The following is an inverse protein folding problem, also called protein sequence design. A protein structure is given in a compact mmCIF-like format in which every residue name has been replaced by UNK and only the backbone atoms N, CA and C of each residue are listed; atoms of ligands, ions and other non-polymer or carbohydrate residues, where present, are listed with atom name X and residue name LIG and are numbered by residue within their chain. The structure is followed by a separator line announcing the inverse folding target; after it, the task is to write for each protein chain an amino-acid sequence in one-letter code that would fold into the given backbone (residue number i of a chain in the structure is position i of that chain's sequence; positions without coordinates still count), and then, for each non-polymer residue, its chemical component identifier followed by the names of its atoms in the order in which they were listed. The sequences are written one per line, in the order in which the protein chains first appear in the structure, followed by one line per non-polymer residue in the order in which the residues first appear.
data_IF_372987117922
#
_entry.id   IF_372987117922
#
_cell.length_a   1.000
_cell.length_b   1.000
_cell.length_c   1.000
_cell.angle_alpha   90.00
_cell.angle_beta   90.00
_cell.angle_gamma   90.00
#
_symmetry.space_group_name_H-M   'P 1'
#
loop_
_entity.id
_entity.type
_entity.pdbx_description
1 polymer ?
#
# COMPACT_ATOMS: atom_id res chain seq x y z
N UNK A 1 -36.62 7.28 24.39
CA UNK A 1 -35.42 7.88 25.29
C UNK A 1 -34.12 8.08 24.54
N UNK A 2 -34.31 8.26 23.23
CA UNK A 2 -33.39 9.52 22.59
C UNK A 2 -32.26 9.90 22.51
N UNK A 3 -31.20 9.92 21.82
CA UNK A 3 -30.31 10.52 21.15
C UNK A 3 -30.33 10.00 19.80
N UNK A 4 -30.55 10.71 18.97
CA UNK A 4 -30.44 10.66 17.67
C UNK A 4 -29.07 11.54 17.39
N UNK A 5 -28.26 10.48 16.74
CA UNK A 5 -27.04 11.12 16.29
C UNK A 5 -27.53 12.10 15.25
N UNK A 6 -27.84 13.52 15.70
CA UNK A 6 -28.05 14.61 14.75
C UNK A 6 -26.62 14.90 14.06
N UNK A 7 -26.12 14.88 12.79
CA UNK A 7 -24.56 15.29 11.97
C UNK A 7 -25.18 16.72 12.31
N UNK A 8 -24.54 16.80 13.47
CA UNK A 8 -23.89 18.81 13.71
C UNK A 8 -22.87 18.24 13.11
N UNK A 9 -22.39 19.15 11.89
CA UNK A 9 -21.68 19.46 10.70
C UNK A 9 -20.46 20.09 11.77
N UNK A 10 -19.48 19.02 11.65
CA UNK A 10 -18.27 19.64 12.80
C UNK A 10 -18.10 20.83 12.59
N UNK A 11 -17.61 22.47 13.05
CA UNK A 11 -17.91 23.95 12.70
C UNK A 11 -16.00 23.92 12.48
N UNK A 12 -15.10 22.92 13.46
CA UNK A 12 -14.10 23.08 13.22
C UNK A 12 -13.29 22.11 11.80
N UNK A 13 -12.59 22.80 11.04
CA UNK A 13 -11.72 21.89 9.80
C UNK A 13 -11.14 20.76 10.53
N UNK A 14 -10.34 21.06 11.60
CA UNK A 14 -9.57 19.83 12.07
C UNK A 14 -10.23 18.76 12.75
N UNK A 15 -11.95 18.68 12.97
CA UNK A 15 -12.33 17.74 12.98
C UNK A 15 -12.80 16.75 11.67
N UNK A 16 -12.98 17.59 10.53
CA UNK A 16 -13.37 16.88 9.67
C UNK A 16 -12.18 16.33 8.88
N UNK A 17 -11.36 16.76 9.13
CA UNK A 17 -9.53 16.57 9.00
C UNK A 17 -9.23 15.28 9.63
N UNK A 18 -9.67 14.83 11.18
CA UNK A 18 -9.25 13.86 11.93
C UNK A 18 -10.23 12.77 11.22
N UNK A 19 -11.49 13.16 11.16
CA UNK A 19 -12.40 12.00 10.47
C UNK A 19 -12.23 11.53 9.74
N UNK A 20 -11.70 12.17 7.82
CA UNK A 20 -11.14 11.62 7.04
C UNK A 20 -9.57 11.00 7.13
N UNK A 21 -8.91 11.47 7.85
CA UNK A 21 -7.82 10.69 8.62
C UNK A 21 -8.01 9.07 9.18
N UNK A 22 -9.03 8.88 9.46
CA UNK A 22 -9.25 7.73 9.95
C UNK A 22 -9.58 6.43 9.17
N UNK A 23 -9.98 6.81 7.68
CA UNK A 23 -9.96 5.73 6.67
C UNK A 23 -9.22 5.37 5.98
N UNK A 24 -8.84 4.35 6.51
CA UNK A 24 -7.44 3.42 5.95
C UNK A 24 -6.84 3.60 4.79
N UNK A 25 -7.75 3.93 3.74
CA UNK A 25 -7.79 3.61 2.37
C UNK A 25 -6.95 5.50 1.71
N UNK A 26 -7.61 6.68 2.93
CA UNK A 26 -7.21 7.38 2.89
C UNK A 26 -5.80 8.16 3.56
N UNK A 27 -5.53 7.30 3.94
CA UNK A 27 -4.12 7.34 4.69
C UNK A 27 -3.12 6.79 4.09
N UNK A 28 -3.14 5.57 3.12
CA UNK A 28 -2.31 5.54 2.27
C UNK A 28 -2.67 6.09 1.16
N UNK A 29 -3.81 6.35 0.67
CA UNK A 29 -3.33 7.79 -0.48
C UNK A 29 -2.59 9.01 0.21
N UNK A 30 -2.32 9.79 1.01
CA UNK A 30 -1.76 10.53 1.58
C UNK A 30 -0.33 9.75 1.37
N UNK A 31 0.28 8.74 1.69
CA UNK A 31 1.33 8.31 1.75
C UNK A 31 1.99 7.99 0.59
N UNK A 32 0.95 7.41 -0.19
CA UNK A 32 1.74 7.53 -1.77
C UNK A 32 2.00 9.10 -2.36
N UNK A 33 1.04 10.22 -2.33
CA UNK A 33 1.06 11.07 -2.84
C UNK A 33 2.16 12.18 -2.23
N UNK A 34 2.65 12.09 -0.53
CA UNK A 34 3.65 12.48 0.17
C UNK A 34 4.86 11.53 -0.70
N UNK A 35 4.77 10.01 -1.17
CA UNK A 35 6.41 9.33 -1.78
C UNK A 35 6.79 9.76 -2.90
N UNK A 36 5.43 10.45 -3.76
CA UNK A 36 5.80 11.16 -5.43
C UNK A 36 5.95 12.12 -5.37
N UNK A 37 5.34 13.15 -4.14
CA UNK A 37 6.40 14.54 -4.17
C UNK A 37 7.79 14.67 -3.79
N UNK A 38 8.02 13.44 -2.96
CA UNK A 38 9.60 13.51 -2.29
C UNK A 38 10.52 12.93 -3.51
N UNK A 39 9.55 12.18 -4.32
CA UNK A 39 10.67 11.13 -5.26
C UNK A 39 10.71 12.50 -6.75
N UNK A 40 9.70 13.67 -7.12
CA UNK A 40 9.70 14.49 -8.02
C UNK A 40 10.49 15.82 -7.13
N UNK A 41 10.63 16.27 -6.13
CA UNK A 41 11.62 16.98 -5.60
C UNK A 41 13.13 16.53 -5.72
N UNK A 42 13.75 15.26 -5.44
CA UNK A 42 14.75 14.36 -5.55
C UNK A 42 14.95 14.31 -7.15
N UNK A 43 13.95 14.43 -7.59
CA UNK A 43 14.09 14.34 -9.09
C UNK A 43 15.10 15.60 -10.18
N UNK A 44 14.24 16.46 -9.34
CA UNK A 44 14.72 17.99 -9.88
C UNK A 44 16.23 18.24 -9.16
N UNK A 45 17.02 17.63 -8.52
CA UNK A 45 18.05 17.98 -7.89
C UNK A 45 19.36 16.95 -9.11
N UNK A 46 20.42 17.75 -9.00
CA UNK A 46 21.87 17.58 -9.60
C UNK A 46 22.01 15.93 -9.06
N UNK A 47 22.49 15.05 -10.00
CA UNK A 47 23.47 14.28 -9.22
C UNK A 47 24.07 14.26 -7.97
N UNK A 48 23.97 12.92 -6.99
CA UNK A 48 23.55 11.95 -7.30
C UNK A 48 22.14 11.69 -6.97
N UNK A 49 21.64 12.38 -6.30
CA UNK A 49 19.91 12.42 -5.91
C UNK A 49 19.54 11.75 -6.52
N UNK A 50 19.59 12.10 -8.04
CA UNK A 50 18.69 11.51 -9.45
C UNK A 50 18.35 10.28 -9.26
N UNK A 51 19.29 9.32 -9.18
CA UNK A 51 18.57 7.97 -9.05
C UNK A 51 18.36 7.57 -8.12
N UNK A 52 18.25 8.37 -6.33
CA UNK A 52 17.25 7.96 -5.80
C UNK A 52 15.84 8.05 -6.05
N UNK A 53 15.78 8.98 -6.74
CA UNK A 53 14.55 9.68 -7.04
C UNK A 53 13.36 8.49 -7.94
N UNK A 54 14.63 8.49 -9.08
CA UNK A 54 14.23 6.91 -9.72
C UNK A 54 13.53 5.56 -9.18
N UNK A 55 14.06 5.25 -8.09
CA UNK A 55 13.75 3.76 -7.31
C UNK A 55 12.53 4.50 -6.34
N UNK A 56 12.95 5.57 -5.63
CA UNK A 56 11.34 5.80 -5.07
C UNK A 56 10.14 6.26 -6.25
N UNK A 57 10.12 6.46 -7.36
CA UNK A 57 9.16 6.07 -8.44
C UNK A 57 8.95 4.97 -8.68
N UNK A 58 10.02 3.59 -8.71
CA UNK A 58 9.92 2.63 -9.06
C UNK A 58 9.27 1.86 -7.75
N UNK A 59 9.33 2.30 -6.84
CA UNK A 59 8.09 1.74 -5.86
C UNK A 59 7.06 2.50 -5.42
N UNK A 60 6.63 4.02 -5.55
CA UNK A 60 5.55 4.49 -5.69
C UNK A 60 4.51 3.71 -6.52
N UNK A 61 4.72 3.42 -7.68
CA UNK A 61 3.92 2.89 -8.83
C UNK A 61 2.96 1.67 -8.45
N UNK A 62 3.94 1.13 -7.22
CA UNK A 62 3.25 -0.15 -6.44
C UNK A 62 2.16 0.75 -5.44
N UNK A 63 1.74 1.64 -4.54
CA UNK A 63 1.10 1.69 -4.35
C UNK A 63 -0.31 2.63 -4.98
N UNK A 64 0.07 3.11 -6.29
CA UNK A 64 -0.84 2.93 -7.39
C UNK A 64 -1.45 1.74 -7.96
N UNK A 65 -1.22 0.78 -8.33
CA UNK A 65 -1.68 -0.61 -8.43
C UNK A 65 -2.80 -0.88 -7.19
N UNK A 66 -1.75 -0.88 -6.45
CA UNK A 66 -2.87 -1.13 -4.94
C UNK A 66 -3.93 -0.46 -4.97
N UNK A 67 -4.14 1.12 -5.68
CA UNK A 67 -5.39 1.81 -5.67
C UNK A 67 -6.32 1.61 -6.36
N UNK A 68 -5.54 1.18 -7.73
CA UNK A 68 -6.09 0.74 -8.70
C UNK A 68 -7.49 -0.09 -8.44
N UNK A 69 -6.35 -1.35 -7.56
CA UNK A 69 -7.46 -2.68 -6.93
C UNK A 69 -8.58 -2.40 -6.11
N UNK A 70 -8.51 -1.56 -5.42
CA UNK A 70 -9.70 -0.54 -4.50
C UNK A 70 -11.15 -0.04 -5.80
N UNK A 71 -10.67 0.54 -7.03
CA UNK A 71 -11.62 1.22 -7.99
C UNK A 71 -12.33 0.15 -8.25
N UNK A 72 -11.25 -1.09 -9.06
CA UNK A 72 -11.51 -2.59 -9.46
C UNK A 72 -12.87 -3.24 -8.23
N UNK A 73 -12.45 -2.99 -7.22
CA UNK A 73 -13.37 -2.90 -6.35
C UNK A 73 -14.73 -2.83 -6.34
N UNK A 74 -15.13 -1.97 -7.02
CA UNK A 74 -16.62 -1.28 -7.35
C UNK A 74 -17.06 -2.25 -8.24
N UNK A 75 -16.27 -3.00 -9.34
CA UNK A 75 -16.77 -3.71 -10.10
C UNK A 75 -17.95 -4.54 -9.95
N UNK A 76 -19.23 -5.06 -10.58
CA UNK A 76 -19.85 -6.30 -10.43
C UNK A 76 -18.93 -7.14 -10.48
N UNK A 77 -18.34 -8.04 -11.11
CA UNK A 77 -17.58 -8.67 -11.48
C UNK A 77 -16.32 -9.02 -11.05
N UNK A 78 -15.54 -8.39 -10.77
CA UNK A 78 -14.16 -7.73 -9.58
C UNK A 78 -14.26 -7.89 -7.79
N UNK A 79 -15.36 -7.37 -8.42
CA UNK A 79 -15.58 -6.48 -6.39
C UNK A 79 -15.40 -7.57 -5.68
N UNK A 80 -16.03 -8.72 -5.47
CA UNK A 80 -16.35 -9.63 -4.29
C UNK A 80 -15.12 -10.11 -4.45
N UNK A 81 -14.22 -10.65 -5.49
CA UNK A 81 -13.38 -11.34 -5.53
C UNK A 81 -11.72 -10.28 -4.66
N UNK A 82 -11.46 -8.94 -4.87
CA UNK A 82 -11.07 -7.72 -4.15
C UNK A 82 -11.21 -7.96 -2.66
N UNK A 83 -12.73 -8.13 -2.25
CA UNK A 83 -13.40 -8.28 -0.89
C UNK A 83 -12.61 -9.34 -0.34
N UNK A 84 -12.62 -10.23 -0.89
CA UNK A 84 -12.40 -11.86 -0.62
C UNK A 84 -10.85 -12.09 -0.14
N UNK A 85 -10.20 -11.59 -0.93
CA UNK A 85 -8.57 -11.43 -0.79
C UNK A 85 -8.13 -10.78 0.25
N UNK A 86 -9.11 -9.38 0.31
CA UNK A 86 -8.97 -8.44 1.95
C UNK A 86 -8.74 -9.20 2.81
N UNK A 87 -9.82 -9.88 2.93
CA UNK A 87 -10.27 -10.47 4.44
C UNK A 87 -9.20 -11.88 4.77
N UNK A 88 -9.27 -12.52 3.53
CA UNK A 88 -8.01 -13.65 3.81
C UNK A 88 -6.53 -13.92 4.00
N UNK A 89 -6.49 -12.10 3.41
CA UNK A 89 -5.11 -11.86 4.28
C UNK A 89 -4.48 -11.54 5.51
N UNK A 90 -5.99 -11.21 6.46
CA UNK A 90 -5.51 -11.03 7.86
C UNK A 90 -5.13 -12.47 8.46
N UNK A 91 -5.86 -13.87 7.86
CA UNK A 91 -5.63 -15.20 8.49
C UNK A 91 -4.61 -15.04 7.97
N UNK A 92 -4.30 -15.17 6.74
CA UNK A 92 -2.94 -15.45 6.48
C UNK A 92 -1.61 -14.75 7.07
N UNK A 93 -1.82 -13.58 7.67
CA UNK A 93 -0.77 -12.75 8.31
C UNK A 93 -0.85 -14.01 10.12
N UNK A 94 -1.06 -14.20 10.41
CA UNK A 94 -1.29 -14.87 11.56
C UNK A 94 -0.27 -16.57 11.35
N UNK A 95 -0.56 -16.88 10.07
CA UNK A 95 0.06 -17.85 9.76
C UNK A 95 1.68 -17.95 9.07
N UNK A 96 1.77 -16.48 8.45
CA UNK A 96 2.96 -15.95 8.25
C UNK A 96 3.52 -15.63 9.31
N UNK A 97 3.41 -15.26 10.25
CA UNK A 97 4.05 -14.87 11.37
C UNK A 97 4.71 -16.49 12.42
N UNK A 98 4.02 -17.08 12.47
CA UNK A 98 4.44 -18.49 12.91
C UNK A 98 5.71 -19.52 11.81
N UNK A 99 5.35 -19.01 10.61
CA UNK A 99 6.41 -19.24 9.49
C UNK A 99 7.69 -18.79 9.88
N UNK A 100 7.68 -17.51 10.07
CA UNK A 100 8.94 -16.38 10.52
C UNK A 100 9.88 -16.68 11.75
N UNK A 101 8.94 -17.66 12.78
CA UNK A 101 9.57 -17.92 14.35
C UNK A 101 9.88 -19.19 13.36
N UNK A 102 9.06 -20.02 12.84
CA UNK A 102 10.53 -21.30 12.43
C UNK A 102 11.50 -21.12 10.98
N UNK A 103 11.60 -20.02 10.47
CA UNK A 103 12.77 -19.68 9.70
C UNK A 103 13.84 -19.06 10.37
N UNK A 104 13.34 -18.27 11.28
CA UNK A 104 14.04 -17.36 12.12
C UNK A 104 14.86 -18.63 13.43
N UNK A 105 14.28 -19.57 13.91
CA UNK A 105 14.95 -20.71 14.03
C UNK A 105 16.10 -20.99 13.98
N UNK A 106 15.88 -21.61 12.36
CA UNK A 106 16.85 -22.32 11.62
C UNK A 106 17.63 -21.39 11.69
N UNK A 107 17.47 -20.34 10.61
CA UNK A 107 18.68 -19.12 10.54
C UNK A 107 19.48 -18.89 11.26
N UNK A 108 19.01 -18.62 12.16
CA UNK A 108 20.40 -18.53 13.47
C UNK A 108 21.16 -19.59 13.90
N UNK A 109 20.08 -20.78 13.92
CA UNK A 109 21.20 -21.82 14.25
C UNK A 109 22.14 -22.36 13.16
N UNK A 110 21.83 -22.28 11.98
CA UNK A 110 22.85 -22.31 10.96
C UNK A 110 24.03 -21.33 10.49
N UNK A 111 23.56 -19.85 10.86
CA UNK A 111 24.71 -18.89 10.68
C UNK A 111 25.34 -19.47 11.90
N UNK A 112 24.84 -19.54 13.45
CA UNK A 112 26.01 -19.60 14.26
C UNK A 112 26.74 -20.84 14.40
N UNK A 113 26.27 -21.93 13.26
CA UNK A 113 27.38 -23.48 13.70
C UNK A 113 28.41 -22.89 12.06
N UNK A 114 28.09 -22.53 11.47
CA UNK A 114 28.79 -22.21 10.13
C UNK A 114 29.43 -21.16 10.02
N UNK A 115 29.37 -20.13 10.98
CA UNK A 115 30.04 -18.63 10.73
C UNK A 115 30.46 -18.26 12.27
N UNK A 116 31.08 -18.82 13.46
CA UNK A 116 30.89 -18.36 15.24
C UNK A 116 31.90 -17.59 15.42
N UNK A 117 32.69 -17.26 14.22
CA UNK A 117 33.25 -16.00 14.65
C UNK A 117 32.78 -14.83 13.27
N UNK A 118 32.11 -15.19 12.83
CA UNK A 118 31.86 -13.35 11.95
C UNK A 118 30.98 -12.26 12.71
N UNK A 119 31.60 -11.20 12.39
CA UNK A 119 30.96 -10.18 13.13
C UNK A 119 29.30 -9.60 12.79
N UNK A 120 28.93 -8.81 13.99
CA UNK A 120 27.37 -8.77 13.55
C UNK A 120 26.91 -7.38 12.80
N UNK A 121 26.82 -7.78 11.42
CA UNK A 121 26.42 -7.31 10.18
C UNK A 121 25.23 -6.74 9.62
N UNK A 122 24.95 -5.73 9.34
CA UNK A 122 23.11 -6.05 8.60
C UNK A 122 23.35 -6.96 7.08
N UNK A 123 24.52 -7.22 6.70
CA UNK A 123 24.38 -8.81 5.68
C UNK A 123 24.41 -9.95 6.38
N UNK A 124 24.98 -10.15 7.81
CA UNK A 124 24.55 -11.16 8.70
C UNK A 124 22.91 -11.45 8.72
N UNK A 125 22.68 -10.33 9.52
CA UNK A 125 21.09 -10.38 9.42
C UNK A 125 20.55 -10.74 8.11
N UNK A 126 20.77 -10.42 7.19
CA UNK A 126 20.26 -9.96 5.82
C UNK A 126 20.42 -12.47 5.47
N UNK A 127 21.72 -12.69 5.51
CA UNK A 127 21.07 -13.95 5.37
C UNK A 127 21.28 -15.01 6.08
N UNK A 128 20.80 -14.89 7.90
CA UNK A 128 19.68 -15.18 8.76
C UNK A 128 18.24 -15.54 7.80
N UNK A 129 17.88 -14.75 7.35
CA UNK A 129 16.13 -14.09 6.81
C UNK A 129 16.41 -15.28 5.28
N UNK A 130 17.25 -14.50 4.57
CA UNK A 130 17.20 -15.18 3.01
C UNK A 130 17.26 -16.21 2.78
N UNK A 131 18.35 -16.53 2.95
CA UNK A 131 18.63 -17.71 2.59
C UNK A 131 17.48 -19.42 3.18
N UNK A 132 17.81 -19.01 4.15
CA UNK A 132 15.89 -20.31 4.75
C UNK A 132 14.74 -19.61 4.29
N UNK A 133 14.46 -18.03 3.56
CA UNK A 133 13.24 -17.83 2.46
C UNK A 133 13.34 -18.58 1.12
N UNK A 134 14.45 -18.68 0.83
CA UNK A 134 14.29 -19.36 -0.59
C UNK A 134 14.02 -20.58 -0.31
N UNK A 135 14.49 -21.18 0.48
CA UNK A 135 14.82 -22.94 0.70
C UNK A 135 13.26 -23.30 0.85
N UNK A 136 12.43 -22.45 1.26
CA UNK A 136 10.86 -22.28 1.42
C UNK A 136 10.12 -22.81 0.02
N UNK A 137 11.14 -21.81 -1.47
CA UNK A 137 10.43 -21.96 -2.71
C UNK A 137 11.27 -22.64 -3.35
N UNK A 138 12.12 -23.79 -2.75
CA UNK A 138 12.80 -24.81 -3.58
C UNK A 138 14.09 -24.39 -3.58
N UNK A 139 14.95 -23.45 -3.63
CA UNK A 139 16.04 -23.06 -3.57
C UNK A 139 17.43 -23.56 -2.59
N UNK A 140 17.87 -24.80 -2.32
CA UNK A 140 18.44 -25.73 -1.69
C UNK A 140 19.92 -25.19 -1.98
N UNK A 141 20.86 -24.58 -0.71
CA UNK A 141 21.63 -24.19 -1.15
C UNK A 141 22.37 -25.34 -0.36
N UNK A 142 22.78 -26.34 -1.02
CA UNK A 142 23.41 -27.61 -0.26
C UNK A 142 24.87 -27.25 -0.56
N UNK A 143 25.31 -26.56 -1.77
CA UNK A 143 26.95 -26.29 -1.68
C UNK A 143 27.55 -24.97 -0.33
N UNK A 144 26.40 -24.56 0.03
CA UNK A 144 26.74 -23.91 0.92
C UNK A 144 26.27 -24.03 2.33
N UNK A 145 25.67 -25.22 2.52
CA UNK A 145 25.56 -25.81 4.09
C UNK A 145 26.24 -27.10 4.14
N UNK A 146 26.73 -27.68 3.22
CA UNK A 146 27.78 -28.97 3.43
C UNK A 146 29.11 -28.42 2.66
N UNK A 147 30.17 -28.00 3.85
CA UNK A 147 31.28 -28.21 3.86
C UNK A 147 31.84 -29.03 3.05
N UNK A 148 32.06 -29.36 1.73
CA UNK A 148 32.93 -30.79 0.91
C UNK A 148 34.25 -30.74 0.82
N UNK A 149 34.41 -29.18 1.49
CA UNK A 149 36.29 -28.56 1.37
C UNK A 149 36.66 -29.38 3.02
N UNK A 150 37.59 -30.14 2.33
CA UNK A 150 38.52 -30.81 3.70
C UNK A 150 39.04 -29.86 4.24
N UNK A 151 38.57 -30.19 6.01
CA UNK A 151 38.99 -29.19 6.97
C UNK A 151 40.26 -30.12 8.09
N UNK A 152 41.54 -29.36 8.08
CA UNK A 152 41.81 -30.58 8.90
C UNK A 152 42.67 -28.91 9.51
N UNK A 153 43.84 -29.46 11.02
CA UNK A 153 44.62 -28.43 11.46
C UNK A 153 45.47 -28.90 11.02
N UNK A 154 46.26 -27.31 10.26
CA UNK A 154 47.77 -27.43 9.70
C UNK A 154 47.64 -28.46 8.54
N UNK A 155 46.67 -28.87 7.46
CA UNK A 155 46.82 -29.55 6.16
C UNK A 155 46.62 -28.61 5.07
N UNK A 156 47.32 -28.53 4.27
CA UNK A 156 47.37 -27.78 3.07
C UNK A 156 46.72 -28.57 1.66
N UNK A 157 45.73 -27.87 1.09
CA UNK A 157 45.10 -28.76 -0.44
C UNK A 157 45.79 -28.91 -1.14
N UNK A 158 45.75 -29.93 -2.41
CA UNK A 158 46.34 -29.88 -3.33
C UNK A 158 46.81 -28.33 -4.05
N UNK A 159 46.53 -27.58 -3.84
CA UNK A 159 46.68 -26.16 -3.98
C UNK A 159 47.45 -25.37 -3.64
N UNK A 160 48.15 -25.78 -2.71
CA UNK A 160 48.95 -25.42 -1.51
C UNK A 160 48.28 -24.33 -0.64
N UNK A 161 46.89 -23.88 -0.71
CA UNK A 161 46.25 -23.37 -0.10
C UNK A 161 45.88 -24.06 1.36
N UNK A 162 46.18 -23.38 2.89
CA UNK A 162 46.36 -23.76 4.20
C UNK A 162 44.87 -24.09 4.29
N UNK A 163 44.11 -25.31 5.06
CA UNK A 163 42.59 -25.47 5.40
C UNK A 163 42.22 -24.99 6.36
N UNK A 164 41.10 -24.43 6.18
CA UNK A 164 40.28 -24.14 7.40
C UNK A 164 39.89 -24.87 8.81
N UNK A 165 40.22 -24.37 9.86
CA UNK A 165 39.56 -25.68 11.22
C UNK A 165 38.80 -25.85 10.73
N UNK A 166 38.68 -27.23 11.30
CA UNK A 166 37.17 -27.89 11.55
C UNK A 166 36.03 -27.26 12.45
N UNK A 167 35.03 -27.20 11.57
CA UNK A 167 34.03 -26.62 13.06
C UNK A 167 33.26 -27.78 13.83
N UNK A 168 32.93 -27.73 14.85
CA UNK A 168 32.65 -29.17 15.88
C UNK A 168 31.27 -28.62 15.39
N UNK A 169 30.42 -29.99 14.94
CA UNK A 169 29.25 -29.66 14.41
C UNK A 169 28.52 -30.06 13.30
N UNK A 170 29.49 -29.92 12.46
CA UNK A 170 29.31 -29.25 11.04
C UNK A 170 28.28 -30.63 10.36
N UNK A 171 28.28 -31.89 10.79
CA UNK A 171 27.03 -33.03 10.90
C UNK A 171 25.78 -32.38 11.08
N UNK A 172 25.53 -31.53 11.98
CA UNK A 172 24.32 -31.09 12.86
C UNK A 172 23.60 -30.02 11.39
N UNK A 173 24.40 -29.23 10.86
CA UNK A 173 23.56 -28.46 9.78
C UNK A 173 22.74 -29.22 9.13
N UNK A 174 23.15 -30.38 8.21
CA UNK A 174 22.39 -31.27 7.52
C UNK A 174 21.28 -32.07 7.92
N UNK A 175 21.39 -32.45 9.01
CA UNK A 175 20.21 -32.81 9.67
C UNK A 175 19.07 -31.77 10.10
N UNK A 176 19.55 -30.63 10.60
CA UNK A 176 18.55 -29.45 10.83
C UNK A 176 18.28 -29.03 9.33
N UNK A 177 18.54 -29.28 8.49
CA UNK A 177 18.12 -28.88 7.00
C UNK A 177 17.05 -29.36 6.29
N UNK A 178 17.86 -30.61 6.59
CA UNK A 178 16.44 -31.65 6.42
C UNK A 178 15.20 -31.40 7.33
N UNK A 179 15.13 -31.39 8.67
CA UNK A 179 14.00 -31.20 9.46
C UNK A 179 13.36 -30.17 8.98
N UNK A 180 14.07 -29.25 9.00
CA UNK A 180 13.15 -27.59 7.98
C UNK A 180 12.45 -27.91 6.96
N UNK A 181 13.38 -28.43 6.53
CA UNK A 181 12.77 -28.99 4.74
C UNK A 181 11.30 -29.74 4.85
N UNK A 182 11.48 -30.66 5.62
CA UNK A 182 10.40 -31.56 5.94
C UNK A 182 8.68 -30.80 6.57
N UNK A 183 9.37 -29.71 7.70
CA UNK A 183 8.70 -28.75 8.14
C UNK A 183 8.03 -27.33 7.15
N UNK A 184 8.68 -26.98 7.27
CA UNK A 184 8.48 -25.93 6.31
C UNK A 184 7.50 -26.32 4.93
N UNK A 185 8.01 -27.06 4.14
CA UNK A 185 7.33 -27.49 2.49
C UNK A 185 6.15 -28.59 2.89
N UNK A 186 6.20 -29.35 3.71
CA UNK A 186 5.53 -30.71 4.05
C UNK A 186 4.10 -30.45 4.86
N UNK A 187 4.58 -29.76 5.74
CA UNK A 187 3.47 -28.98 6.64
C UNK A 187 3.03 -27.58 6.76
N UNK A 188 4.29 -26.88 6.85
CA UNK A 188 3.55 -25.53 7.22
C UNK A 188 2.75 -25.12 5.46
N UNK A 189 3.48 -25.44 4.58
CA UNK A 189 2.95 -24.89 2.97
C UNK A 189 1.84 -25.27 3.06
N UNK A 190 1.51 -26.82 3.28
CA UNK A 190 0.37 -27.43 3.01
C UNK A 190 -0.65 -27.15 3.59
N UNK A 191 -0.30 -27.13 5.23
CA UNK A 191 -1.38 -26.58 5.93
C UNK A 191 -1.96 -24.87 5.90
N UNK A 192 -0.83 -23.92 5.40
CA UNK A 192 -1.58 -22.59 4.93
C UNK A 192 -2.25 -22.71 3.44
N UNK A 193 -1.71 -23.68 2.28
CA UNK A 193 -2.66 -23.80 1.32
C UNK A 193 -4.11 -24.26 1.78
N UNK A 194 -4.47 -25.21 2.70
CA UNK A 194 -5.65 -26.01 3.39
C UNK A 194 -6.35 -24.81 4.16
N UNK A 195 -5.52 -24.14 5.34
CA UNK A 195 -6.45 -23.09 6.07
C UNK A 195 -6.63 -21.82 5.32
N UNK A 196 -6.04 -21.66 4.28
CA UNK A 196 -6.51 -20.51 2.98
C UNK A 196 -7.66 -21.01 2.23
N UNK A 197 -7.68 -22.50 1.47
CA UNK A 197 -8.75 -23.28 0.70
C UNK A 197 -10.29 -23.00 2.01
N UNK A 198 -9.85 -22.96 3.29
CA UNK A 198 -10.77 -23.01 3.99
C UNK A 198 -11.69 -21.91 3.90
N UNK A 199 -10.49 -21.02 4.78
CA UNK A 199 -10.84 -19.19 4.98
C UNK A 199 -11.49 -18.98 3.72
N UNK A 200 -11.07 -18.99 2.36
CA UNK A 200 -11.74 -18.85 0.75
C UNK A 200 -13.18 -19.26 0.89
N UNK A 201 -13.38 -20.18 1.30
CA UNK A 201 -14.86 -20.95 1.30
C UNK A 201 -15.65 -20.15 2.22
N UNK A 202 -15.38 -20.12 3.86
CA UNK A 202 -16.18 -19.26 4.64
C UNK A 202 -16.19 -18.07 4.03
N UNK A 203 -15.15 -17.05 3.67
CA UNK A 203 -15.07 -15.90 3.39
C UNK A 203 -16.26 -15.32 2.14
N UNK A 204 -16.32 -16.08 1.12
CA UNK A 204 -16.59 -16.12 -0.34
C UNK A 204 -18.03 -16.10 0.15
N UNK A 205 -18.93 -16.72 1.27
CA UNK A 205 -20.45 -16.79 1.68
C UNK A 205 -20.71 -15.08 2.03
N UNK A 206 -19.63 -14.80 2.65
CA UNK A 206 -20.23 -13.55 3.73
C UNK A 206 -19.58 -12.61 2.71
N UNK A 207 -18.27 -12.57 1.68
CA UNK A 207 -17.91 -11.12 1.08
C UNK A 207 -19.18 -11.02 -0.12
N UNK A 208 -20.15 -12.01 -0.29
CA UNK A 208 -20.71 -11.24 -1.70
C UNK A 208 -21.78 -10.57 -1.26
N UNK A 209 -22.30 -10.96 0.06
CA UNK A 209 -23.35 -9.85 1.01
C UNK A 209 -22.91 -8.42 1.08
N UNK A 210 -21.61 -8.66 1.58
CA UNK A 210 -20.65 -7.64 2.10
C UNK A 210 -20.95 -6.29 1.06
N UNK A 211 -20.19 -6.93 -0.12
CA UNK A 211 -19.89 -6.46 -1.38
C UNK A 211 -20.97 -5.77 -2.51
N UNK A 212 -22.51 -6.50 -1.72
CA UNK A 212 -23.64 -6.11 -2.08
C UNK A 212 -24.39 -5.13 -1.67
N UNK A 213 -23.47 -4.45 -0.14
CA UNK A 213 -23.45 -3.74 0.62
C UNK A 213 -22.79 -2.63 0.61
N UNK A 214 -21.71 -2.72 0.62
CA UNK A 214 -20.67 -1.44 0.24
C UNK A 214 -21.28 -0.98 -1.17
N UNK A 215 -21.54 -1.92 -2.32
CA UNK A 215 -21.90 -1.28 -3.69
C UNK A 215 -22.89 -0.50 -3.55
N UNK A 216 -23.65 -0.76 -2.98
CA UNK A 216 -24.98 0.14 -2.74
C UNK A 216 -24.68 1.23 -1.94
N UNK A 217 -23.85 1.70 -0.99
CA UNK A 217 -23.07 2.72 -0.28
C UNK A 217 -22.37 3.58 -0.91
N UNK A 218 -21.70 2.78 -2.27
CA UNK A 218 -20.89 3.72 -2.90
C UNK A 218 -21.66 3.97 -4.03
N UNK A 219 -22.70 3.67 -4.42
CA UNK A 219 -23.34 3.95 -5.67
C UNK A 219 -24.37 4.76 -4.69
N UNK A 220 -24.60 5.47 -3.79
CA UNK A 220 -25.95 6.30 -3.23
C UNK A 220 -24.65 7.27 -2.98
N UNK A 221 -23.35 7.17 -2.54
CA UNK A 221 -22.32 8.35 -2.30
C UNK A 221 -21.88 9.05 -3.76
N UNK A 222 -21.87 8.22 -5.01
CA UNK A 222 -21.83 8.17 -6.56
C UNK A 222 -22.81 9.46 -7.23
N UNK A 223 -24.07 9.10 -6.18
CA UNK A 223 -25.36 9.90 -6.86
C UNK A 223 -25.21 10.99 -6.51
N UNK A 224 -24.79 11.34 -5.00
CA UNK A 224 -24.92 13.01 -4.65
C UNK A 224 -23.81 13.30 -5.20
N UNK A 225 -22.62 12.36 -6.11
CA UNK A 225 -21.07 13.51 -6.70
C UNK A 225 -21.58 14.08 -7.63
N UNK A 226 -21.06 15.17 -8.58
CA UNK A 226 -21.08 15.93 -9.81
C UNK A 226 -20.28 14.64 -11.20
N UNK A 227 -21.31 14.67 -11.92
CA UNK A 227 -21.24 13.56 -13.02
C UNK A 227 -19.70 13.61 -14.15
N UNK A 228 -18.87 14.72 -13.74
CA UNK A 228 -17.90 15.20 -14.43
C UNK A 228 -16.52 14.35 -14.29
N UNK A 229 -15.88 13.31 -15.56
CA UNK A 229 -14.60 12.55 -15.29
C UNK A 229 -13.69 13.32 -14.79
N UNK A 230 -12.79 12.49 -13.84
CA UNK A 230 -11.48 13.29 -13.49
C UNK A 230 -10.72 13.91 -13.93
N UNK A 231 -10.66 14.44 -15.11
CA UNK A 231 -9.60 15.08 -16.55
C UNK A 231 -10.31 17.24 -16.22
N UNK A 232 -11.79 16.62 -15.89
CA UNK A 232 -12.80 18.13 -15.96
C UNK A 232 -12.77 18.60 -14.49
N UNK A 233 -12.39 18.38 -13.46
CA UNK A 233 -12.43 18.50 -12.09
C UNK A 233 -12.42 20.08 -12.15
N UNK A 234 -10.77 20.32 -12.46
CA UNK A 234 -10.20 21.22 -12.20
C UNK A 234 -10.97 22.60 -12.52
N UNK A 235 -11.67 22.80 -13.49
CA UNK A 235 -12.79 23.91 -14.17
C UNK A 235 -13.87 23.30 -13.10
N UNK A 236 -14.24 22.74 -12.73
CA UNK A 236 -15.61 22.40 -11.85
C UNK A 236 -15.23 23.25 -10.53
N UNK A 237 -13.83 22.68 -9.90
CA UNK A 237 -13.18 23.49 -9.05
C UNK A 237 -13.10 25.32 -8.77
N UNK A 238 -12.33 25.47 -9.63
CA UNK A 238 -12.43 26.77 -10.51
C UNK A 238 -13.12 27.53 -10.17
N UNK A 239 -14.73 27.26 -11.29
CA UNK A 239 -16.30 27.82 -11.52
C UNK A 239 -16.86 28.03 -10.25
N UNK A 240 -16.79 26.69 -9.26
CA UNK A 240 -17.03 27.36 -7.86
C UNK A 240 -16.44 28.39 -7.13
N UNK A 241 -14.73 27.77 -6.98
CA UNK A 241 -14.59 29.33 -6.12
C UNK A 241 -14.33 30.53 -6.85
N UNK A 242 -14.56 30.45 -8.45
CA UNK A 242 -15.14 32.31 -8.69
C UNK A 242 -16.35 32.33 -8.47
N UNK A 243 -17.21 31.66 -9.17
CA UNK A 243 -18.31 31.99 -8.03
C UNK A 243 -19.03 32.02 -7.18
N UNK A 244 -17.77 31.83 -5.86
CA UNK A 244 -17.94 31.77 -4.43
C UNK A 244 -17.18 33.56 -4.59
N UNK A 245 -16.07 33.88 -5.57
CA UNK A 245 -15.73 35.10 -4.86
C UNK A 245 -16.64 36.23 -5.61
N UNK A 246 -16.98 35.94 -6.88
CA UNK A 246 -17.65 36.70 -7.87
C UNK A 246 -18.79 37.23 -6.48
N UNK A 247 -19.96 35.68 -5.68
CA UNK A 247 -21.10 36.21 -5.12
C UNK A 247 -20.31 37.34 -3.57
N UNK A 248 -19.33 37.06 -3.40
CA UNK A 248 -18.78 37.46 -2.34
C UNK A 248 -18.43 39.15 -2.30
N UNK A 249 -17.49 39.40 -3.19
CA UNK A 249 -17.75 40.85 -4.40
C UNK A 249 -19.22 41.00 -4.60
N UNK A 250 -19.90 40.66 -5.43
CA UNK A 250 -21.57 40.86 -5.34
C UNK A 250 -22.15 41.67 -4.00
N UNK A 251 -22.19 40.72 -3.00
CA UNK A 251 -23.09 40.55 -1.68
C UNK A 251 -21.74 42.00 -1.12
N UNK A 252 -20.81 42.11 -1.15
CA UNK A 252 -20.16 43.55 -0.52
C UNK A 252 -20.88 44.65 -1.32
N UNK A 253 -20.73 44.92 -2.37
CA UNK A 253 -20.92 45.68 -3.29
C UNK A 253 -22.79 45.87 -2.90
N UNK A 254 -23.29 45.32 -2.57
CA UNK A 254 -24.92 45.32 -2.23
C UNK A 254 -25.35 45.90 -0.92
N UNK A 255 -24.26 45.38 0.20
CA UNK A 255 -24.18 46.28 1.64
C UNK A 255 -23.78 47.46 1.82
N UNK A 256 -23.63 48.22 0.46
CA UNK A 256 -23.57 49.67 0.54
C UNK A 256 -24.45 50.25 0.24
N UNK A 257 -25.48 49.32 -0.77
CA UNK A 257 -26.67 50.21 -1.17
C UNK A 257 -27.61 50.61 -0.13
N UNK A 258 -27.73 49.25 0.91
CA UNK A 258 -28.81 48.54 1.63
C UNK A 258 -29.08 49.75 2.69
N UNK A 259 -28.30 50.64 3.24
CA UNK A 259 -28.70 51.38 4.13
C UNK A 259 -29.82 52.89 3.42
N UNK A 260 -30.04 52.52 2.53
CA UNK A 260 -30.73 54.05 1.82
C UNK A 260 -32.24 53.89 1.24
N UNK A 261 -32.48 52.43 1.72
CA UNK A 261 -34.20 51.57 0.37
C UNK A 261 -34.40 50.82 1.85
N UNK A 262 -34.76 51.10 2.71
CA UNK A 262 -35.86 50.86 3.91
C UNK A 262 -36.92 51.67 4.16
N UNK A 263 -37.97 52.06 2.97
CA UNK A 263 -38.61 52.73 2.55
C UNK A 263 -39.14 52.00 0.88
N UNK A 264 -39.94 51.62 0.72
CA UNK A 264 -41.02 51.06 0.08
C UNK A 264 -40.50 49.32 -0.90
N UNK A 265 -40.74 48.90 -0.49
CA UNK A 265 -41.60 47.78 -1.23
C UNK A 265 -41.46 46.18 -0.96
N UNK A 266 -42.92 45.68 -0.37
CA UNK A 266 -43.12 44.38 -0.31
C UNK A 266 -43.71 43.27 -2.42
N UNK A 267 -42.96 42.10 -1.89
CA UNK A 267 -43.61 41.24 -3.13
C UNK A 267 -42.17 40.42 -3.74
N UNK A 268 -41.88 39.18 -3.64
CA UNK A 268 -42.07 38.03 -4.03
C UNK A 268 -40.68 37.92 -5.08
N UNK A 269 -40.32 36.51 -4.85
CA UNK A 269 -40.98 35.61 -5.30
C UNK A 269 -39.60 34.31 -4.25
N UNK A 270 -40.60 32.76 -4.10
CA UNK A 270 -40.13 31.92 -3.70
C UNK A 270 -39.30 30.96 -4.92
N UNK A 271 -38.21 30.39 -4.22
CA UNK A 271 -38.24 29.01 -4.34
C UNK A 271 -36.25 28.62 -4.80
N UNK A 272 -36.01 27.08 -4.35
CA UNK A 272 -35.47 26.46 -2.99
C UNK A 272 -34.12 26.65 -2.65
N UNK A 273 -33.73 27.08 -1.17
CA UNK A 273 -31.87 26.46 -1.21
C UNK A 273 -32.33 24.75 -0.68
N UNK A 274 -31.72 24.06 -2.28
CA UNK A 274 -31.07 22.62 -2.14
C UNK A 274 -29.99 22.20 -1.39
N UNK A 275 -30.03 21.97 -0.33
CA UNK A 275 -28.83 21.11 0.50
C UNK A 275 -27.95 20.72 -0.53
N UNK A 276 -26.81 21.37 -1.14
CA UNK A 276 -25.71 20.96 -1.54
C UNK A 276 -24.33 21.56 -1.21
N UNK A 277 -23.90 21.36 -0.17
CA UNK A 277 -22.62 22.08 0.51
C UNK A 277 -22.44 22.00 2.12
N UNK A 278 -21.62 20.20 2.13
CA UNK A 278 -20.81 20.06 3.02
C UNK A 278 -20.27 18.62 2.87
N UNK A 279 -20.57 17.89 1.98
CA UNK A 279 -19.57 16.82 1.83
C UNK A 279 -18.54 16.39 0.56
N UNK A 280 -18.36 17.82 -0.30
CA UNK A 280 -17.69 17.75 -1.51
C UNK A 280 -16.13 17.44 -1.25
N UNK A 281 -15.61 17.68 -0.29
CA UNK A 281 -14.02 18.29 0.17
C UNK A 281 -13.42 17.05 0.03
N UNK A 282 -13.55 15.88 0.74
CA UNK A 282 -12.61 14.92 1.15
C UNK A 282 -12.20 13.60 -0.07
N UNK A 283 -12.91 13.54 -1.15
CA UNK A 283 -12.45 12.19 -2.37
C UNK A 283 -11.99 12.78 -3.34
N UNK A 284 -12.87 14.07 -3.20
CA UNK A 284 -12.68 14.23 -5.02
C UNK A 284 -11.35 14.63 -5.00
N UNK A 285 -10.57 15.22 -4.95
CA UNK A 285 -8.78 15.62 -5.13
C UNK A 285 -8.31 14.52 -4.87
N UNK A 286 -8.42 13.54 -4.60
CA UNK A 286 -7.47 12.12 -4.73
C UNK A 286 -7.40 11.28 -5.99
N UNK A 287 -9.02 11.39 -6.56
CA UNK A 287 -8.78 10.22 -7.84
C UNK A 287 -8.30 11.04 -9.08
N UNK A 288 -8.09 12.42 -9.09
CA UNK A 288 -7.75 13.53 -10.15
C UNK A 288 -6.27 13.39 -9.73
N UNK A 289 -5.59 13.54 -8.84
CA UNK A 289 -4.15 13.36 -8.45
C UNK A 289 -3.61 12.38 -8.73
N UNK A 290 -4.38 11.01 -9.03
CA UNK A 290 -4.07 9.53 -8.84
C UNK A 290 -3.93 9.45 -10.59
N UNK A 291 -5.08 10.27 -11.19
CA UNK A 291 -5.34 10.19 -12.84
C UNK A 291 -4.03 10.88 -13.60
N UNK A 292 -3.75 12.21 -12.91
CA UNK A 292 -3.04 13.23 -12.87
C UNK A 292 -1.12 12.63 -12.96
N UNK A 293 -1.06 11.85 -11.59
CA UNK A 293 0.36 10.74 -11.31
C UNK A 293 0.08 9.55 -12.42
N UNK A 294 -1.39 8.96 -12.12
CA UNK A 294 -0.78 7.89 -13.77
C UNK A 294 -0.51 8.12 -15.51
N UNK A 295 -0.96 9.47 -15.45
CA UNK A 295 -0.50 10.15 -16.98
C UNK A 295 0.17 10.39 -16.69
N UNK A 296 1.04 11.37 -15.78
CA UNK A 296 2.55 12.20 -15.73
C UNK A 296 3.69 10.77 -15.51
N UNK A 297 3.36 9.75 -15.08
CA UNK A 297 3.89 8.42 -15.08
C UNK A 297 4.08 7.57 -16.36
N UNK A 298 3.12 7.50 -16.83
CA UNK A 298 2.92 6.72 -18.43
C UNK A 298 3.60 7.46 -19.44
N UNK A 299 3.75 8.61 -19.27
CA UNK A 299 4.70 9.58 -20.29
C UNK A 299 5.85 9.74 -20.30
N UNK A 300 6.24 9.18 -18.72
CA UNK A 300 7.95 8.91 -18.67
C UNK A 300 7.93 7.43 -18.35
N UNK A 301 7.34 6.39 -18.21
CA UNK A 301 7.29 5.33 -18.64
C UNK A 301 8.75 4.61 -19.99
N UNK A 302 8.42 5.34 -21.04
CA UNK A 302 9.98 5.41 -22.23
C UNK A 302 11.24 6.11 -21.63
N UNK A 303 11.24 6.92 -20.45
CA UNK A 303 12.26 7.16 -20.35
C UNK A 303 12.72 6.15 -19.00
N UNK A 304 12.09 6.05 -18.47
CA UNK A 304 12.71 4.69 -17.27
C UNK A 304 12.85 2.69 -17.52
N UNK A 305 12.54 2.30 -18.37
CA UNK A 305 13.24 1.67 -19.57
C UNK A 305 14.16 1.90 -19.89
N UNK A 306 15.74 1.32 -19.57
CA UNK A 306 16.82 1.62 -20.18
C UNK A 306 16.45 0.78 -21.48
N UNK A 307 17.22 1.17 -22.48
CA UNK A 307 17.09 0.39 -24.29
C UNK A 307 18.15 -0.96 -23.91
N UNK A 308 18.33 -1.02 -22.96
CA UNK A 308 19.13 -2.55 -22.46
C UNK A 308 17.68 -3.91 -22.94
N UNK A 309 16.61 -3.72 -23.29
CA UNK A 309 15.16 -4.48 -23.41
C UNK A 309 15.02 -4.72 -25.16
N UNK A 310 15.41 -3.97 -25.49
CA UNK A 310 15.30 -4.04 -27.30
C UNK A 310 16.12 -4.36 -28.27
N UNK A 311 17.14 -4.81 -27.73
CA UNK A 311 18.94 -5.36 -28.23
C UNK A 311 18.90 -6.68 -27.80
#
# INVERSE_FOLDING_TARGET
MSSGILMSEPGKLSQKIKVWLQEYWNITDLVAISVFLIGAILRLQNPPYMGYGRVIYCVDIIFWYIRVLDIFGVNKYLGPYVMMIGKMMIDMLYFVVIMLVVLMSFGVARQAILHPDEEPTWRLARNIFYMPYWMIYGEVFADQIDRKTPCGDNLYDEDGKRLPPCIPGAWLTPAIMACYLLVANILLVNLLIAVFNNTFFEVKSISNQVWKFQRYQLIMTFHDRPVLPPPMIIFSHLYILIVRVCCRWKKHKEGDQDERDRGLSMGRTFFPSRHLSSNLWGSVPKVLFQLWTFWFFFEDIPLLIPEAFFN
#
